data_IF_126847236419
#
_entry.id   IF_126847236419
#
_cell.length_a   1.000
_cell.length_b   1.000
_cell.length_c   1.000
_cell.angle_alpha   90.00
_cell.angle_beta   90.00
_cell.angle_gamma   90.00
#
_symmetry.space_group_name_H-M   'P 1'
#
loop_
_entity.id
_entity.type
_entity.pdbx_description
1 polymer ?
#
# COMPACT_ATOMS: atom_id res chain seq x y z
N UNK A 1 -2.63 -10.78 -10.09
CA UNK A 1 -1.50 -10.05 -10.92
C UNK A 1 -1.47 -8.83 -9.86
N UNK A 2 -0.58 -7.62 -9.89
CA UNK A 2 -0.51 -6.80 -9.41
C UNK A 2 -0.99 -5.82 -10.63
N UNK A 3 -1.96 -4.78 -10.27
CA UNK A 3 -2.26 -3.77 -11.20
C UNK A 3 -1.94 -2.16 -10.93
N UNK A 4 -1.62 -2.00 -9.70
CA UNK A 4 -1.08 -0.82 -9.72
C UNK A 4 -0.18 -0.76 -8.05
N UNK A 5 0.31 0.63 -8.26
CA UNK A 5 1.12 0.37 -6.88
C UNK A 5 1.65 1.95 -6.55
N UNK A 6 1.48 2.81 -5.84
CA UNK A 6 1.51 4.51 -5.35
C UNK A 6 1.93 4.07 -4.64
N UNK A 7 3.24 5.45 -3.87
CA UNK A 7 3.41 5.80 -2.78
C UNK A 7 2.94 7.50 -2.76
N UNK A 8 2.78 8.23 -1.53
CA UNK A 8 2.32 9.29 -1.15
C UNK A 8 2.56 9.84 -0.32
N UNK A 9 3.67 10.95 -0.07
CA UNK A 9 3.69 11.32 1.57
C UNK A 9 2.66 12.33 1.68
N UNK A 10 2.39 11.73 3.13
CA UNK A 10 1.21 12.23 3.68
C UNK A 10 1.93 13.74 4.30
N UNK A 11 2.46 13.83 4.65
CA UNK A 11 3.72 15.02 5.66
C UNK A 11 4.90 15.17 4.98
N UNK A 12 5.12 16.95 4.80
CA UNK A 12 6.75 16.82 4.65
C UNK A 12 7.65 16.61 5.69
N UNK A 13 9.01 16.89 5.34
CA UNK A 13 9.81 16.19 5.97
C UNK A 13 10.61 14.93 5.81
N UNK A 14 11.41 14.82 7.39
CA UNK A 14 12.29 13.41 6.98
C UNK A 14 10.97 12.63 7.97
N UNK A 15 10.60 12.57 8.74
CA UNK A 15 9.58 11.47 9.95
C UNK A 15 8.38 11.77 9.23
N UNK A 16 8.38 11.80 7.37
CA UNK A 16 7.43 12.01 6.92
C UNK A 16 6.59 10.57 6.87
N UNK A 17 5.06 10.73 7.07
CA UNK A 17 4.40 9.34 6.99
C UNK A 17 4.36 8.87 5.20
N UNK A 18 4.57 7.68 4.92
CA UNK A 18 3.98 7.42 3.56
C UNK A 18 3.38 6.77 3.27
N UNK A 19 1.98 6.89 2.58
CA UNK A 19 1.22 5.81 2.53
C UNK A 19 0.77 5.00 1.43
N UNK A 20 0.91 4.21 0.98
CA UNK A 20 1.32 3.12 0.01
C UNK A 20 -0.28 2.51 -0.13
N UNK A 21 -0.83 2.83 -1.70
CA UNK A 21 -1.93 2.15 -2.26
C UNK A 21 -1.27 0.69 -3.31
N UNK A 22 -1.91 0.14 -2.62
CA UNK A 22 -2.05 -1.60 -3.61
C UNK A 22 -3.17 -1.78 -4.55
N UNK A 23 -3.17 -2.07 -5.41
CA UNK A 23 -4.17 -2.61 -6.20
C UNK A 23 -3.93 -4.18 -6.79
N UNK A 24 -4.43 -5.10 -6.51
CA UNK A 24 -4.01 -6.18 -7.33
C UNK A 24 -5.60 -7.08 -7.65
N UNK A 25 -5.03 -8.23 -8.36
CA UNK A 25 -6.24 -9.09 -9.16
C UNK A 25 -5.70 -10.32 -8.77
N UNK A 26 -6.69 -10.77 -7.71
CA UNK A 26 -6.81 -12.12 -6.99
C UNK A 26 -7.78 -12.88 -7.17
N UNK A 27 -7.79 -14.13 -7.98
CA UNK A 27 -8.63 -15.09 -8.34
C UNK A 27 -10.09 -14.18 -9.26
N UNK A 28 -9.11 -13.51 -9.89
CA UNK A 28 -10.51 -13.01 -11.11
C UNK A 28 -10.65 -11.46 -10.64
N UNK A 29 -10.79 -11.17 -9.45
CA UNK A 29 -11.39 -10.04 -8.40
C UNK A 29 -10.31 -9.20 -8.29
N UNK A 30 -10.78 -7.34 -8.23
CA UNK A 30 -9.54 -6.97 -8.02
C UNK A 30 -9.84 -5.88 -6.49
N UNK A 31 -8.79 -6.60 -6.01
CA UNK A 31 -8.51 -5.47 -4.51
C UNK A 31 -7.71 -4.17 -3.66
N UNK A 32 -7.92 -3.34 -3.40
CA UNK A 32 -7.58 -2.12 -3.27
C UNK A 32 -7.08 -2.46 -1.76
N UNK A 33 -5.77 -2.48 -0.59
CA UNK A 33 -4.88 -2.50 0.16
C UNK A 33 -4.19 -1.01 0.43
N UNK A 34 -3.75 -0.25 1.48
CA UNK A 34 -3.25 0.71 1.96
C UNK A 34 -2.67 0.39 2.96
N UNK A 35 -1.28 0.79 3.34
CA UNK A 35 -0.88 0.88 4.13
C UNK A 35 -0.27 2.43 4.62
N UNK A 36 0.40 2.83 5.82
CA UNK A 36 0.96 3.80 6.21
C UNK A 36 2.08 3.59 7.36
N UNK A 37 3.03 4.43 6.79
CA UNK A 37 4.24 4.43 8.27
C UNK A 37 5.07 5.42 7.79
N UNK A 38 6.16 5.43 8.59
CA UNK A 38 7.47 6.76 8.16
C UNK A 38 8.37 5.73 7.33
N UNK A 39 8.19 4.15 7.60
CA UNK A 39 8.70 3.33 6.64
C UNK A 39 7.88 3.21 5.61
N UNK A 40 8.36 2.95 4.67
CA UNK A 40 7.89 2.48 2.71
C UNK A 40 7.86 0.97 3.19
N UNK A 41 8.66 0.86 3.51
CA UNK A 41 8.61 -1.01 3.16
C UNK A 41 7.72 -1.22 3.94
N UNK A 42 7.51 -0.98 5.65
CA UNK A 42 6.28 -1.57 6.33
C UNK A 42 5.21 -1.08 5.63
N UNK A 43 5.01 0.20 5.16
CA UNK A 43 3.46 0.58 4.64
C UNK A 43 3.00 -0.23 3.63
N UNK A 44 4.19 -0.71 2.49
CA UNK A 44 4.02 -1.21 1.32
C UNK A 44 3.66 -3.12 2.09
N UNK A 45 4.19 -3.97 2.89
CA UNK A 45 3.99 -4.89 3.75
C UNK A 45 2.81 -5.01 3.95
N UNK A 46 2.00 -4.15 5.05
CA UNK A 46 1.00 -3.67 5.26
C UNK A 46 -0.23 -3.81 4.19
N UNK A 47 -0.20 -2.87 3.38
CA UNK A 47 -0.90 -2.49 1.89
C UNK A 47 -1.01 -4.15 1.60
N UNK A 48 -0.19 -5.17 1.00
CA UNK A 48 -0.33 -5.79 0.45
C UNK A 48 -0.97 -6.86 1.29
N UNK A 49 -0.62 -7.21 2.83
CA UNK A 49 -1.54 -8.04 3.59
C UNK A 49 -2.78 -7.63 3.38
N UNK A 50 -3.30 -6.36 3.29
CA UNK A 50 -4.86 -6.07 3.12
C UNK A 50 -5.51 -6.16 1.43
N UNK A 51 -4.70 -6.04 0.79
CA UNK A 51 -5.27 -7.05 -0.45
C UNK A 51 -5.15 -8.31 -0.34
N UNK A 52 -4.62 -9.32 -0.14
CA UNK A 52 -4.98 -10.67 0.58
C UNK A 52 -5.79 -10.65 1.85
N UNK A 53 -5.87 -9.92 2.53
CA UNK A 53 -6.97 -10.36 3.64
C UNK A 53 -8.57 -10.41 3.24
N UNK A 54 -8.94 -9.46 1.81
CA UNK A 54 -10.06 -8.78 1.54
C UNK A 54 -10.27 -9.78 0.32
#
# INVERSE_FOLDING_TARGET
VLEEFEIRAMTPGRDAVGEVTIRARVDGQTFTGRGGSTDVVLASAQAYVHVLNK
#
